data_IF_232497582209
#
_entry.id   IF_232497582209
#
_cell.length_a   1.000
_cell.length_b   1.000
_cell.length_c   1.000
_cell.angle_alpha   90.00
_cell.angle_beta   90.00
_cell.angle_gamma   90.00
#
_symmetry.space_group_name_H-M   'P 1'
#
loop_
_entity.id
_entity.type
_entity.pdbx_description
1 polymer ?
#
# COMPACT_ATOMS: atom_id res chain seq x y z
N UNK A 1 0.85 -3.78 -32.24
CA UNK A 1 0.04 -3.05 -32.34
C UNK A 1 0.43 -1.59 -32.14
N UNK A 2 0.85 -0.44 -32.58
CA UNK A 2 1.65 0.73 -32.74
C UNK A 2 2.09 1.14 -31.54
N UNK A 3 3.08 1.56 -31.20
CA UNK A 3 3.04 3.10 -30.35
C UNK A 3 3.65 3.96 -30.57
N UNK A 4 2.52 4.88 -30.93
CA UNK A 4 3.38 6.12 -31.73
C UNK A 4 3.24 7.40 -30.91
N UNK A 5 4.87 6.98 -30.34
CA UNK A 5 5.45 8.25 -29.56
C UNK A 5 5.37 9.43 -30.29
N UNK A 6 5.12 10.30 -30.10
CA UNK A 6 4.73 11.77 -30.64
C UNK A 6 5.79 12.69 -29.89
N UNK A 7 6.86 12.16 -30.36
CA UNK A 7 8.14 13.29 -29.96
C UNK A 7 7.84 14.62 -30.69
N UNK A 8 7.65 15.34 -30.16
CA UNK A 8 7.34 16.93 -30.68
C UNK A 8 8.85 17.48 -30.71
N UNK A 9 9.60 17.60 -31.53
CA UNK A 9 11.33 18.44 -31.57
C UNK A 9 10.93 19.48 -32.34
N UNK A 10 10.03 20.65 -31.91
CA UNK A 10 10.95 21.81 -32.65
C UNK A 10 12.10 22.22 -32.46
N UNK A 11 12.59 22.01 -33.72
CA UNK A 11 13.91 22.75 -34.14
C UNK A 11 13.64 24.08 -34.84
N UNK A 12 13.68 24.80 -34.28
CA UNK A 12 13.88 26.68 -34.75
C UNK A 12 15.33 27.21 -34.64
N UNK A 13 15.47 27.74 -36.24
CA UNK A 13 16.30 28.51 -36.82
C UNK A 13 16.52 29.31 -36.27
N UNK A 14 18.04 29.99 -35.71
CA UNK A 14 18.36 31.43 -35.66
C UNK A 14 19.02 31.74 -36.99
N UNK A 15 18.67 33.27 -37.50
CA UNK A 15 19.55 34.15 -37.86
C UNK A 15 18.27 35.13 -38.78
N UNK A 16 18.32 36.37 -39.48
CA UNK A 16 19.42 37.47 -38.49
C UNK A 16 18.19 38.75 -38.96
N UNK A 17 18.09 39.90 -38.27
CA UNK A 17 17.70 41.09 -38.28
C UNK A 17 16.06 41.79 -38.18
N UNK A 18 15.74 42.35 -36.86
CA UNK A 18 15.05 42.99 -36.72
C UNK A 18 14.43 43.36 -35.45
N UNK A 19 14.33 43.79 -34.43
CA UNK A 19 14.23 44.43 -33.06
C UNK A 19 12.56 44.33 -33.19
N UNK A 20 12.13 43.23 -32.87
CA UNK A 20 10.78 43.33 -32.80
C UNK A 20 10.35 42.26 -31.66
N UNK A 21 10.46 42.36 -30.41
CA UNK A 21 10.29 41.47 -29.35
C UNK A 21 8.91 41.17 -29.78
N UNK A 22 8.36 39.70 -29.84
CA UNK A 22 7.33 38.98 -30.01
C UNK A 22 6.32 39.48 -29.07
N UNK A 23 5.38 40.11 -28.93
CA UNK A 23 4.59 40.93 -27.54
C UNK A 23 3.74 39.73 -27.92
N UNK A 24 3.77 38.65 -26.57
CA UNK A 24 3.13 37.64 -25.88
C UNK A 24 1.88 38.91 -25.21
N UNK A 25 0.47 38.80 -25.95
CA UNK A 25 0.03 39.76 -25.48
C UNK A 25 -0.97 38.89 -24.30
N UNK A 26 -1.06 40.43 -23.35
CA UNK A 26 -1.15 39.97 -21.55
C UNK A 26 -2.76 38.79 -21.81
N UNK A 27 -3.69 38.91 -23.01
CA UNK A 27 -5.13 38.36 -23.00
C UNK A 27 -4.39 36.68 -23.26
N UNK A 28 -3.30 36.44 -23.72
CA UNK A 28 -3.34 34.61 -23.84
C UNK A 28 -2.37 34.55 -22.59
N UNK A 29 -1.70 35.12 -21.78
CA UNK A 29 -1.24 34.52 -21.02
C UNK A 29 -2.36 34.47 -19.81
N UNK A 30 -3.69 35.39 -19.50
CA UNK A 30 -4.73 35.10 -18.88
C UNK A 30 -5.71 33.73 -19.29
N UNK A 31 -5.35 33.33 -20.74
CA UNK A 31 -6.11 32.35 -21.11
C UNK A 31 -5.31 31.10 -20.72
N UNK A 32 -4.16 31.35 -21.16
CA UNK A 32 -3.30 30.05 -20.07
C UNK A 32 -3.10 29.60 -18.92
N UNK A 33 -3.41 30.86 -17.83
CA UNK A 33 -3.99 30.23 -16.71
C UNK A 33 -5.15 30.26 -16.28
N UNK A 34 -6.26 30.56 -16.83
CA UNK A 34 -7.55 29.92 -17.03
C UNK A 34 -7.33 28.38 -17.08
N UNK A 35 -6.77 28.05 -18.31
CA UNK A 35 -7.04 26.48 -19.02
C UNK A 35 -5.85 25.61 -17.59
N UNK A 36 -4.51 26.50 -17.08
CA UNK A 36 -4.05 25.94 -15.69
C UNK A 36 -5.04 25.71 -14.88
N UNK A 37 -5.95 26.38 -14.28
CA UNK A 37 -6.66 26.33 -13.34
C UNK A 37 -7.75 24.89 -13.40
N UNK A 38 -7.82 25.49 -14.76
CA UNK A 38 -9.33 24.47 -14.74
C UNK A 38 -8.73 22.98 -14.88
N UNK A 39 -7.16 22.63 -15.24
CA UNK A 39 -6.24 21.60 -15.15
C UNK A 39 -6.15 21.06 -13.39
N UNK A 40 -5.28 22.13 -12.99
CA UNK A 40 -5.84 21.67 -11.29
C UNK A 40 -6.96 21.42 -11.23
N UNK A 41 -7.98 21.83 -10.96
CA UNK A 41 -9.37 21.87 -10.58
C UNK A 41 -10.23 19.85 -11.16
N UNK A 42 -9.95 20.01 -12.83
CA UNK A 42 -9.93 18.40 -13.12
C UNK A 42 -9.25 17.47 -12.30
N UNK A 43 -7.53 17.64 -12.07
CA UNK A 43 -6.77 16.87 -11.02
C UNK A 43 -7.23 16.55 -9.90
N UNK A 44 -7.71 17.83 -9.28
CA UNK A 44 -8.17 17.40 -7.77
C UNK A 44 -9.18 16.60 -7.98
N UNK A 45 -10.70 16.47 -8.34
CA UNK A 45 -11.52 15.95 -8.73
C UNK A 45 -11.15 14.31 -9.26
N UNK A 46 -10.48 14.29 -9.68
CA UNK A 46 -9.78 12.95 -10.24
C UNK A 46 -9.07 12.12 -8.81
N UNK A 47 -8.27 12.95 -8.21
CA UNK A 47 -7.70 12.83 -6.76
C UNK A 47 -8.53 12.32 -6.03
N UNK A 48 -9.65 12.68 -5.41
CA UNK A 48 -11.26 12.68 -4.82
C UNK A 48 -11.60 11.12 -5.24
N UNK A 49 -12.23 11.44 -6.95
CA UNK A 49 -12.59 9.86 -7.03
C UNK A 49 -11.46 8.42 -6.63
N UNK A 50 -10.13 8.53 -7.07
CA UNK A 50 -9.01 7.56 -6.78
C UNK A 50 -8.85 7.64 -5.26
N UNK A 51 -8.70 8.76 -4.45
CA UNK A 51 -8.68 8.37 -3.29
C UNK A 51 -9.80 7.81 -2.53
N UNK A 52 -10.95 8.09 -3.01
CA UNK A 52 -12.43 7.27 -2.30
C UNK A 52 -12.13 6.20 -3.31
N UNK A 53 -11.70 5.43 -3.79
CA UNK A 53 -12.22 4.10 -4.61
C UNK A 53 -10.91 3.30 -3.71
N UNK A 54 -9.31 3.82 -3.20
CA UNK A 54 -8.66 3.24 -2.62
C UNK A 54 -9.28 2.73 -1.37
N UNK A 55 -10.25 4.05 -0.66
CA UNK A 55 -10.58 3.78 0.75
C UNK A 55 -11.81 2.78 0.49
N UNK A 56 -12.50 2.76 -0.89
CA UNK A 56 -13.67 1.14 -0.79
C UNK A 56 -12.57 -0.22 -1.15
N UNK A 57 -11.63 0.23 -1.65
CA UNK A 57 -11.08 -1.44 -1.87
C UNK A 57 -10.33 -1.85 -0.44
N UNK A 58 -9.79 -0.75 0.47
CA UNK A 58 -9.56 -0.93 1.80
C UNK A 58 -10.41 -1.92 2.57
N UNK A 59 -12.04 -1.23 2.36
CA UNK A 59 -12.88 -1.74 3.49
C UNK A 59 -13.13 -3.09 2.78
N UNK A 60 -13.44 -3.17 1.37
CA UNK A 60 -13.43 -5.01 0.53
C UNK A 60 -12.51 -5.39 0.64
N UNK A 61 -10.59 -4.83 0.77
CA UNK A 61 -9.70 -6.61 1.74
C UNK A 61 -10.14 -6.59 2.71
N UNK A 62 -10.60 -5.98 4.14
CA UNK A 62 -10.98 -6.00 5.01
C UNK A 62 -12.13 -7.04 5.07
N UNK A 63 -13.22 -6.98 4.40
CA UNK A 63 -14.45 -7.80 4.36
C UNK A 63 -14.46 -9.34 3.96
N UNK A 64 -13.30 -9.45 2.64
CA UNK A 64 -12.69 -10.40 2.10
C UNK A 64 -12.02 -11.27 3.04
N UNK A 65 -11.11 -10.55 3.68
CA UNK A 65 -10.07 -11.41 4.94
C UNK A 65 -10.93 -11.57 5.68
N UNK A 66 -12.42 -10.99 6.06
CA UNK A 66 -12.88 -11.67 8.16
C UNK A 66 -13.86 -12.79 7.01
N UNK A 67 -14.48 -13.18 5.68
CA UNK A 67 -14.83 -13.76 5.12
C UNK A 67 -13.85 -15.44 5.19
N UNK A 68 -12.82 -15.00 4.57
CA UNK A 68 -11.64 -16.09 4.81
C UNK A 68 -11.37 -16.64 5.92
N UNK A 69 -11.52 -16.02 7.50
CA UNK A 69 -11.05 -16.26 8.38
C UNK A 69 -12.78 -17.34 8.94
N UNK A 70 -13.56 -17.22 8.87
CA UNK A 70 -14.97 -17.14 8.83
C UNK A 70 -14.98 -19.09 8.41
N UNK A 71 -14.93 -18.70 6.98
CA UNK A 71 -14.66 -19.99 5.90
C UNK A 71 -13.45 -20.74 6.43
N UNK A 72 -12.46 -20.67 7.04
CA UNK A 72 -11.28 -21.54 7.96
C UNK A 72 -11.91 -22.33 9.32
N UNK A 73 -12.64 -21.14 9.72
CA UNK A 73 -13.23 -21.85 11.12
C UNK A 73 -14.15 -22.74 10.78
N UNK A 74 -15.49 -22.78 9.89
CA UNK A 74 -16.63 -23.12 9.87
C UNK A 74 -15.36 -24.73 8.66
N UNK A 75 -14.42 -24.91 8.27
CA UNK A 75 -13.36 -26.04 7.75
C UNK A 75 -13.39 -26.51 9.03
N UNK A 76 -12.83 -26.06 9.72
CA UNK A 76 -12.13 -26.78 11.15
C UNK A 76 -13.30 -27.49 11.85
N UNK A 77 -14.54 -27.36 11.93
CA UNK A 77 -15.68 -27.14 12.91
C UNK A 77 -16.35 -28.50 11.95
N UNK A 78 -16.31 -28.29 10.22
CA UNK A 78 -16.84 -29.65 9.53
C UNK A 78 -15.68 -30.68 9.79
N UNK A 79 -14.80 -30.54 9.72
CA UNK A 79 -13.16 -31.37 9.83
C UNK A 79 -13.22 -32.44 10.90
N UNK A 80 -13.55 -31.71 12.42
CA UNK A 80 -14.38 -32.61 14.00
C UNK A 80 -15.34 -33.36 13.49
N UNK A 81 -16.84 -32.64 12.89
CA UNK A 81 -17.95 -33.17 12.63
C UNK A 81 -17.43 -34.47 11.96
N UNK A 82 -16.62 -34.92 10.91
CA UNK A 82 -16.28 -35.55 10.69
C UNK A 82 -15.71 -36.61 11.08
N UNK A 83 -15.03 -36.37 11.97
CA UNK A 83 -13.84 -37.16 12.59
C UNK A 83 -15.00 -38.09 13.92
N UNK A 84 -15.78 -37.26 14.38
CA UNK A 84 -17.37 -37.77 15.11
C UNK A 84 -17.76 -38.86 13.98
N UNK A 85 -18.33 -38.50 12.84
CA UNK A 85 -19.70 -39.18 11.85
C UNK A 85 -18.56 -40.58 11.84
N UNK A 86 -17.23 -40.58 11.52
CA UNK A 86 -16.12 -41.44 10.90
C UNK A 86 -16.32 -42.55 12.50
N UNK A 87 -16.22 -41.98 13.87
CA UNK A 87 -16.16 -42.75 15.10
C UNK A 87 -17.73 -43.44 15.18
N UNK A 88 -18.96 -42.76 14.89
CA UNK A 88 -20.21 -43.34 14.57
C UNK A 88 -20.66 -44.65 13.94
N UNK A 89 -19.73 -44.92 12.68
CA UNK A 89 -19.59 -45.22 11.30
C UNK A 89 -18.93 -46.62 12.04
N UNK A 90 -17.73 -46.52 12.73
CA UNK A 90 -16.89 -47.84 13.03
C UNK A 90 -17.35 -48.55 14.39
N UNK A 91 -18.48 -47.37 15.08
CA UNK A 91 -19.16 -48.32 16.17
C UNK A 91 -20.51 -49.17 16.01
N UNK A 92 -20.83 -48.53 14.94
CA UNK A 92 -22.07 -49.19 14.30
C UNK A 92 -21.56 -50.67 12.89
N UNK A 93 -20.61 -50.70 12.73
CA UNK A 93 -20.14 -51.69 12.12
C UNK A 93 -19.72 -52.92 12.57
N UNK A 94 -19.05 -52.31 14.15
CA UNK A 94 -18.94 -53.41 15.35
C UNK A 94 -19.54 -53.79 15.64
N UNK A 95 -20.58 -53.26 15.54
CA UNK A 95 -22.21 -53.79 16.61
C UNK A 95 -22.95 -54.95 15.76
N UNK A 96 -22.82 -54.05 14.62
CA UNK A 96 -23.85 -54.81 13.63
C UNK A 96 -22.77 -56.44 13.27
N UNK A 97 -21.59 -56.01 13.12
CA UNK A 97 -20.90 -57.39 13.03
C UNK A 97 -21.09 -58.64 14.15
N UNK A 98 -20.78 -58.04 15.40
CA UNK A 98 -21.50 -59.03 16.52
C UNK A 98 -22.56 -59.46 17.07
N UNK A 99 -23.38 -58.53 16.18
CA UNK A 99 -24.42 -59.02 16.56
C UNK A 99 -25.28 -60.24 15.05
N UNK A 100 -24.70 -59.89 13.67
CA UNK A 100 -24.59 -61.27 13.12
C UNK A 100 -23.89 -62.51 13.45
N UNK A 101 -22.86 -62.25 14.14
CA UNK A 101 -22.01 -63.51 14.81
C UNK A 101 -22.94 -64.29 15.91
N UNK A 102 -23.60 -63.40 16.27
CA UNK A 102 -24.49 -64.04 17.41
C UNK A 102 -25.98 -64.51 17.30
N UNK A 103 -26.15 -63.63 15.90
CA UNK A 103 -27.30 -64.52 14.91
C UNK A 103 -26.57 -65.89 14.18
N UNK A 104 -25.83 -66.18 13.84
CA UNK A 104 -24.94 -67.57 13.05
C UNK A 104 -25.01 -68.30 14.09
N UNK A 105 -24.78 -68.15 14.87
CA UNK A 105 -24.72 -69.33 16.78
C UNK A 105 -26.03 -69.54 17.07
N UNK A 106 -26.76 -68.83 17.06
CA UNK A 106 -27.95 -68.64 17.30
C UNK A 106 -28.80 -70.14 16.42
N UNK A 107 -28.82 -69.35 15.09
CA UNK A 107 -29.29 -70.29 14.00
C UNK A 107 -28.68 -71.19 13.72
N UNK A 108 -27.27 -71.62 14.44
CA UNK A 108 -26.65 -72.96 13.98
C UNK A 108 -26.92 -73.65 15.31
N UNK A 109 -27.47 -72.96 16.08
CA UNK A 109 -27.77 -74.04 17.78
C UNK A 109 -29.00 -73.94 17.49
N UNK A 110 -30.41 -73.40 16.69
CA UNK A 110 -31.03 -74.03 16.59
C UNK A 110 -31.65 -75.14 15.49
N UNK A 111 -30.65 -74.94 14.70
CA UNK A 111 -30.39 -75.85 13.80
C UNK A 111 -30.10 -77.82 14.82
N UNK A 112 -28.96 -77.14 14.94
CA UNK A 112 -28.17 -78.52 15.41
C UNK A 112 -29.22 -78.83 16.73
N UNK A 113 -29.23 -78.27 17.80
CA UNK A 113 -29.85 -79.20 19.02
C UNK A 113 -31.71 -78.05 19.71
N UNK A 114 -31.75 -76.81 18.68
CA UNK A 114 -32.27 -76.06 19.14
C UNK A 114 -33.78 -76.55 19.03
N UNK A 115 -34.20 -77.53 17.76
CA UNK A 115 -35.45 -78.17 17.72
C UNK A 115 -35.94 -78.84 18.65
N UNK A 116 -35.36 -79.11 19.41
CA UNK A 116 -35.72 -80.21 20.73
C UNK A 116 -35.63 -78.95 22.28
N UNK A 117 -34.69 -78.20 22.33
CA UNK A 117 -34.77 -77.28 23.06
C UNK A 117 -36.13 -76.01 22.99
N UNK A 118 -36.50 -75.80 21.83
CA UNK A 118 -37.65 -74.81 21.58
C UNK A 118 -38.79 -75.50 21.63
N UNK A 119 -38.55 -77.40 21.58
CA UNK A 119 -39.61 -77.90 21.23
C UNK A 119 -40.17 -78.16 22.77
N UNK A 120 -39.04 -78.51 23.40
CA UNK A 120 -39.28 -78.66 25.10
C UNK A 120 -39.74 -77.32 25.89
N UNK A 121 -39.36 -76.19 25.71
CA UNK A 121 -39.51 -74.76 25.95
C UNK A 121 -41.24 -75.09 25.50
N UNK A 122 -41.73 -75.38 24.44
CA UNK A 122 -43.18 -75.57 24.11
C UNK A 122 -43.71 -76.71 24.80
N UNK A 123 -43.19 -77.58 25.03
CA UNK A 123 -43.73 -78.85 25.60
C UNK A 123 -43.91 -78.85 27.40
N UNK A 124 -42.71 -78.07 27.78
CA UNK A 124 -42.98 -77.74 29.33
C UNK A 124 -44.01 -76.68 29.89
N UNK A 125 -45.05 -76.66 29.08
CA UNK A 125 -46.03 -75.64 28.94
C UNK A 125 -46.72 -75.95 29.45
N UNK A 126 -47.68 -75.34 30.71
CA UNK A 126 -48.63 -75.78 31.82
C UNK A 126 -49.97 -75.78 30.97
N UNK A 127 -50.40 -75.30 30.25
CA UNK A 127 -51.61 -75.65 29.28
C UNK A 127 -51.24 -74.99 27.59
N UNK A 128 -52.29 -75.21 26.70
CA UNK A 128 -52.68 -75.24 25.42
C UNK A 128 -52.50 -73.72 25.46
N UNK A 129 -53.46 -72.86 26.45
CA UNK A 129 -52.51 -71.33 26.41
C UNK A 129 -51.51 -70.78 26.24
N UNK A 130 -50.77 -71.89 27.44
CA UNK A 130 -49.25 -71.20 27.53
C UNK A 130 -48.46 -71.45 26.50
N UNK A 131 -48.43 -72.87 25.39
CA UNK A 131 -47.80 -72.66 24.23
C UNK A 131 -48.23 -72.13 23.56
N UNK A 132 -49.73 -71.09 23.44
CA UNK A 132 -49.42 -70.20 22.04
C UNK A 132 -48.82 -68.89 22.98
N UNK A 133 -48.59 -68.73 23.91
CA UNK A 133 -47.77 -67.65 24.31
C UNK A 133 -46.73 -67.45 24.40
N UNK A 134 -45.73 -68.89 24.56
CA UNK A 134 -44.14 -69.38 24.02
C UNK A 134 -43.91 -69.59 22.90
N UNK A 135 -45.16 -69.66 22.04
CA UNK A 135 -44.95 -69.13 20.45
C UNK A 135 -44.83 -67.60 19.96
N UNK A 136 -45.63 -67.06 20.38
CA UNK A 136 -45.55 -65.63 20.23
C UNK A 136 -44.64 -65.17 20.81
N UNK A 137 -44.06 -65.53 22.04
CA UNK A 137 -42.55 -65.08 22.41
C UNK A 137 -41.41 -64.91 21.87
N UNK A 138 -41.50 -66.10 21.23
CA UNK A 138 -40.04 -66.63 20.42
C UNK A 138 -40.26 -66.21 19.08
N UNK A 139 -41.56 -65.86 18.28
CA UNK A 139 -42.01 -65.24 17.38
C UNK A 139 -41.88 -63.60 17.12
N UNK A 140 -41.60 -62.94 18.66
CA UNK A 140 -41.64 -61.51 19.09
C UNK A 140 -40.04 -61.19 19.04
N UNK A 141 -39.28 -62.37 19.34
CA UNK A 141 -37.80 -62.45 19.92
C UNK A 141 -37.51 -62.29 18.90
N UNK A 142 -37.52 -63.50 17.79
CA UNK A 142 -37.00 -63.97 16.40
C UNK A 142 -37.19 -62.09 15.32
N UNK A 143 -38.45 -61.73 15.59
CA UNK A 143 -38.56 -60.70 15.23
C UNK A 143 -37.91 -59.42 15.71
N UNK A 144 -38.11 -59.07 16.68
CA UNK A 144 -37.35 -57.58 17.36
C UNK A 144 -35.55 -57.80 16.84
N UNK A 145 -35.35 -58.92 16.89
CA UNK A 145 -33.11 -59.02 16.51
C UNK A 145 -33.60 -58.87 14.85
N UNK A 146 -34.69 -59.09 14.03
CA UNK A 146 -34.38 -59.41 12.92
C UNK A 146 -34.69 -57.25 12.69
N UNK A 147 -35.68 -56.87 13.07
CA UNK A 147 -36.21 -55.07 12.84
C UNK A 147 -34.87 -54.58 13.51
N UNK A 148 -34.50 -54.73 14.84
CA UNK A 148 -32.68 -54.49 15.16
C UNK A 148 -32.04 -54.04 14.29
N UNK A 149 -31.22 -55.43 13.35
CA UNK A 149 -30.60 -55.50 12.32
C UNK A 149 -30.91 -54.58 11.39
N UNK A 150 -31.96 -54.33 11.26
CA UNK A 150 -32.68 -53.34 9.73
C UNK A 150 -32.50 -52.02 10.73
N UNK A 151 -32.74 -51.58 11.46
CA UNK A 151 -32.53 -50.23 12.09
C UNK A 151 -31.55 -49.80 12.11
N UNK A 152 -30.16 -50.54 12.33
CA UNK A 152 -28.86 -50.49 12.58
C UNK A 152 -27.99 -50.06 11.16
N UNK A 153 -28.59 -51.25 10.35
CA UNK A 153 -28.50 -51.26 8.78
C UNK A 153 -28.80 -49.35 8.47
N UNK A 154 -30.06 -49.60 8.37
CA UNK A 154 -30.29 -47.99 8.30
C UNK A 154 -29.60 -47.17 8.49
N UNK A 155 -29.39 -46.96 10.02
CA UNK A 155 -28.66 -46.08 10.85
C UNK A 155 -27.43 -45.68 10.21
N UNK A 156 -26.80 -46.97 9.70
CA UNK A 156 -25.50 -46.84 9.17
C UNK A 156 -25.07 -45.90 7.86
N UNK A 157 -26.43 -46.80 7.00
CA UNK A 157 -26.33 -46.02 5.89
C UNK A 157 -26.90 -44.30 5.88
N UNK A 158 -27.59 -43.68 7.10
CA UNK A 158 -27.51 -42.38 7.03
C UNK A 158 -26.54 -41.62 7.49
N UNK A 159 -25.97 -42.28 8.21
CA UNK A 159 -24.16 -41.87 9.29
C UNK A 159 -23.49 -41.70 7.68
N UNK A 160 -23.29 -42.91 6.58
CA UNK A 160 -22.05 -42.71 6.09
C UNK A 160 -22.96 -41.56 4.89
N UNK A 161 -24.22 -41.17 4.64
CA UNK A 161 -24.89 -40.51 3.79
C UNK A 161 -24.91 -38.91 4.10
N UNK A 162 -24.61 -38.73 5.24
CA UNK A 162 -24.16 -37.31 6.06
C UNK A 162 -22.26 -37.41 6.14
N UNK A 163 -21.48 -38.29 6.25
CA UNK A 163 -20.15 -38.50 6.03
C UNK A 163 -20.15 -37.81 4.58
N UNK A 164 -20.77 -38.18 3.26
CA UNK A 164 -20.35 -38.31 2.08
C UNK A 164 -20.84 -36.63 1.90
N UNK A 165 -22.08 -36.25 2.22
CA UNK A 165 -21.87 -34.89 2.39
C UNK A 165 -21.63 -34.36 2.80
N UNK A 166 -20.69 -33.78 4.12
CA UNK A 166 -19.99 -33.61 4.51
C UNK A 166 -18.32 -33.20 3.90
N UNK A 167 -17.76 -34.46 3.60
CA UNK A 167 -16.94 -34.32 2.23
C UNK A 167 -17.13 -33.45 1.63
N UNK A 168 -18.11 -33.68 0.64
CA UNK A 168 -18.44 -33.09 -0.36
C UNK A 168 -18.90 -31.33 -0.19
N UNK A 169 -19.08 -30.93 1.06
CA UNK A 169 -19.21 -29.51 1.67
C UNK A 169 -17.97 -28.88 1.71
N UNK A 170 -17.24 -29.60 2.55
CA UNK A 170 -15.71 -28.96 2.70
C UNK A 170 -15.08 -29.03 1.77
N UNK A 171 -14.89 -29.93 0.56
CA UNK A 171 -14.55 -29.76 -1.21
C UNK A 171 -14.30 -28.44 -1.80
N UNK A 172 -16.46 -27.89 -1.31
CA UNK A 172 -16.38 -26.82 -1.76
C UNK A 172 -16.16 -25.62 -0.78
N UNK A 173 -16.35 -25.79 0.67
CA UNK A 173 -15.79 -24.82 1.16
C UNK A 173 -14.00 -24.30 0.59
N UNK A 174 -13.22 -25.86 0.47
CA UNK A 174 -12.17 -25.01 0.04
C UNK A 174 -11.42 -24.34 -0.78
N UNK A 175 -12.83 -25.17 -2.46
CA UNK A 175 -12.79 -24.45 -3.19
C UNK A 175 -13.47 -22.80 -3.36
N UNK A 176 -14.09 -22.55 -2.15
CA UNK A 176 -14.80 -21.55 -2.15
C UNK A 176 -13.93 -20.39 -1.20
N UNK A 177 -12.67 -21.10 -0.60
CA UNK A 177 -11.64 -20.32 -0.29
C UNK A 177 -10.34 -19.63 -0.69
N UNK A 178 -10.29 -20.39 -2.01
CA UNK A 178 -9.08 -20.48 -2.82
C UNK A 178 -9.50 -19.39 -3.74
N UNK A 179 -10.99 -19.08 -4.24
CA UNK A 179 -11.59 -17.86 -4.96
C UNK A 179 -11.82 -16.78 -4.23
N UNK A 180 -11.76 -17.17 -2.65
CA UNK A 180 -11.57 -15.75 -1.91
C UNK A 180 -10.10 -14.95 -1.78
N UNK A 181 -9.15 -16.19 -2.02
CA UNK A 181 -7.86 -15.70 -1.83
C UNK A 181 -7.41 -15.33 -3.10
N UNK A 182 -7.68 -15.34 -4.31
CA UNK A 182 -7.66 -14.94 -5.32
C UNK A 182 -8.12 -13.72 -5.80
N UNK A 183 -9.31 -13.62 -5.09
CA UNK A 183 -10.10 -12.47 -4.85
C UNK A 183 -9.42 -10.82 -4.05
N UNK A 184 -9.18 -11.60 -2.79
CA UNK A 184 -8.22 -10.62 -2.21
C UNK A 184 -6.89 -10.05 -3.14
N UNK A 185 -5.80 -11.40 -3.83
CA UNK A 185 -4.74 -11.28 -4.61
C UNK A 185 -4.70 -9.74 -5.23
N UNK A 186 -6.27 -9.80 -6.25
CA UNK A 186 -6.44 -9.26 -7.39
C UNK A 186 -7.00 -7.85 -6.75
N UNK A 187 -7.66 -7.45 -5.77
CA UNK A 187 -8.10 -6.21 -4.81
C UNK A 187 -7.18 -5.53 -4.37
N UNK A 188 -6.20 -6.23 -3.63
CA UNK A 188 -4.38 -5.96 -3.46
C UNK A 188 -3.96 -5.29 -4.37
N UNK A 189 -4.22 -6.21 -5.74
CA UNK A 189 -3.01 -5.71 -7.04
C UNK A 189 -3.84 -4.27 -7.46
N UNK A 190 -5.35 -4.06 -7.30
CA UNK A 190 -5.55 -2.97 -7.89
C UNK A 190 -5.73 -1.84 -6.62
N UNK A 191 -5.53 -1.91 -5.52
CA UNK A 191 -5.34 -0.58 -4.70
C UNK A 191 -4.01 -0.25 -4.58
N UNK A 192 -2.91 -0.90 -4.72
CA UNK A 192 -1.90 -0.69 -5.36
C UNK A 192 -1.83 -0.10 -6.51
N UNK A 193 -2.20 -0.19 -7.75
CA UNK A 193 -2.00 0.43 -8.62
C UNK A 193 -3.24 1.96 -8.57
N UNK A 194 -3.98 1.74 -7.84
CA UNK A 194 -4.72 3.36 -7.13
C UNK A 194 -3.58 3.99 -6.46
N UNK A 195 -2.94 3.45 -5.65
CA UNK A 195 -2.25 4.40 -4.59
C UNK A 195 -1.00 5.23 -5.41
N UNK A 196 -0.40 3.92 -6.39
CA UNK A 196 0.38 4.63 -7.49
C UNK A 196 -0.01 5.96 -8.57
N UNK A 197 -1.46 5.95 -8.85
CA UNK A 197 -2.44 6.76 -9.83
C UNK A 197 -2.41 7.93 -8.92
N UNK A 198 -2.34 7.69 -7.33
CA UNK A 198 -2.71 8.78 -6.53
C UNK A 198 -1.20 9.94 -6.56
N UNK A 199 -0.08 9.21 -6.66
CA UNK A 199 0.83 9.59 -6.36
C UNK A 199 1.43 10.52 -7.79
N UNK A 200 1.62 9.96 -8.79
CA UNK A 200 0.99 10.07 -10.24
C UNK A 200 0.26 11.32 -10.62
N UNK A 201 -1.19 11.48 -9.84
CA UNK A 201 -2.06 12.83 -10.19
C UNK A 201 -1.26 13.91 -9.33
N UNK A 202 -0.65 13.57 -7.93
CA UNK A 202 -0.34 14.50 -6.73
C UNK A 202 0.90 15.28 -7.88
N UNK A 203 1.77 14.29 -8.24
CA UNK A 203 2.96 15.02 -9.06
C UNK A 203 2.21 15.96 -10.26
N UNK A 204 1.80 15.21 -11.18
CA UNK A 204 1.16 16.63 -12.02
C UNK A 204 0.35 17.42 -11.94
N UNK A 205 -0.36 17.45 -10.65
CA UNK A 205 -1.20 18.85 -10.20
C UNK A 205 0.60 19.68 -9.42
N UNK A 206 1.64 19.22 -9.19
CA UNK A 206 2.37 20.29 -8.50
C UNK A 206 2.83 20.53 -9.91
N UNK A 207 3.32 19.80 -10.93
CA UNK A 207 3.64 20.60 -12.19
C UNK A 207 2.68 21.61 -13.06
N UNK A 208 1.34 21.30 -13.06
CA UNK A 208 0.00 22.11 -13.32
C UNK A 208 0.27 23.56 -12.25
N UNK A 209 0.66 23.32 -10.78
CA UNK A 209 0.37 24.50 -9.85
C UNK A 209 1.67 25.53 -10.36
N UNK A 210 2.73 24.74 -10.67
CA UNK A 210 4.33 25.80 -10.87
C UNK A 210 3.93 26.25 -12.27
N UNK A 211 3.21 25.39 -12.82
CA UNK A 211 3.50 25.99 -14.41
C UNK A 211 2.42 27.38 -14.47
N UNK A 212 0.95 27.10 -13.78
CA UNK A 212 0.08 28.07 -13.46
C UNK A 212 1.09 29.59 -12.80
N UNK A 213 2.31 29.17 -11.81
CA UNK A 213 2.93 30.28 -11.17
C UNK A 213 3.69 30.63 -11.25
N UNK A 214 4.57 30.31 -12.88
CA UNK A 214 5.43 30.98 -13.65
C UNK A 214 4.66 31.84 -14.91
N UNK A 215 3.59 31.35 -14.78
CA UNK A 215 2.82 32.15 -15.82
C UNK A 215 2.23 33.55 -15.53
N UNK A 216 1.28 33.82 -13.64
CA UNK A 216 1.05 34.84 -13.19
C UNK A 216 2.56 35.51 -12.88
N UNK A 217 4.00 35.32 -12.70
CA UNK A 217 5.03 35.83 -11.85
C UNK A 217 5.36 36.50 -13.93
N UNK A 218 5.19 35.79 -14.63
CA UNK A 218 5.03 36.66 -16.28
C UNK A 218 3.94 37.98 -16.98
N UNK A 219 3.08 37.72 -16.32
CA UNK A 219 1.48 38.28 -16.27
C UNK A 219 2.52 39.37 -15.15
N UNK A 220 2.70 39.25 -14.19
CA UNK A 220 3.30 40.55 -13.27
C UNK A 220 4.24 41.29 -13.67
N UNK A 221 5.68 40.60 -14.57
CA UNK A 221 6.66 40.95 -14.69
C UNK A 221 6.18 41.94 -16.41
N UNK A 222 4.87 41.55 -17.27
CA UNK A 222 4.73 42.32 -18.33
C UNK A 222 4.06 43.55 -17.80
N UNK A 223 3.23 43.34 -16.51
CA UNK A 223 2.20 44.25 -16.45
C UNK A 223 3.41 45.94 -15.97
N UNK A 224 4.04 45.29 -14.96
CA UNK A 224 5.30 46.04 -14.50
C UNK A 224 6.04 47.11 -15.94
N UNK A 225 6.37 46.16 -16.93
CA UNK A 225 7.34 46.63 -17.60
C UNK A 225 6.39 47.53 -18.42
N UNK A 226 4.97 47.17 -18.80
CA UNK A 226 3.85 48.41 -19.28
C UNK A 226 4.06 49.65 -18.53
N UNK A 227 3.74 49.41 -17.65
CA UNK A 227 3.77 50.30 -16.62
C UNK A 227 5.16 51.80 -16.32
N UNK A 228 6.19 50.89 -16.45
CA UNK A 228 7.37 51.64 -16.56
C UNK A 228 7.36 52.30 -18.15
N UNK A 229 6.89 51.86 -18.88
CA UNK A 229 7.52 52.82 -20.46
C UNK A 229 6.25 53.11 -20.56
N UNK A 230 5.10 53.11 -19.83
CA UNK A 230 3.92 54.32 -19.65
C UNK A 230 4.60 55.31 -18.48
N UNK A 231 5.19 55.41 -17.66
CA UNK A 231 6.23 56.64 -17.08
C UNK A 231 7.03 57.47 -17.48
N UNK A 232 7.77 56.30 -17.97
CA UNK A 232 8.35 57.06 -18.78
C UNK A 232 8.19 58.14 -19.99
N UNK A 233 7.41 57.30 -20.82
CA UNK A 233 6.60 58.58 -21.88
C UNK A 233 6.14 59.51 -21.32
N UNK A 234 5.03 59.47 -20.09
CA UNK A 234 4.80 60.52 -19.60
C UNK A 234 5.76 61.50 -19.00
N UNK A 235 7.03 60.83 -18.45
CA UNK A 235 7.90 61.80 -17.95
C UNK A 235 8.21 62.73 -19.04
N UNK A 236 8.91 62.12 -20.64
CA UNK A 236 9.25 62.37 -21.72
C UNK A 236 8.18 63.56 -22.39
N UNK A 237 6.87 63.30 -22.48
CA UNK A 237 6.06 64.42 -22.34
C UNK A 237 6.41 65.41 -21.36
N UNK A 238 6.41 65.33 -20.33
CA UNK A 238 6.40 66.39 -18.69
C UNK A 238 7.64 67.08 -19.78
N UNK A 239 9.07 66.86 -19.53
CA UNK A 239 10.22 67.53 -20.14
C UNK A 239 9.81 67.87 -21.62
N UNK A 240 9.59 67.47 -22.74
CA UNK A 240 9.23 68.24 -23.75
C UNK A 240 8.21 69.19 -23.74
N UNK A 241 7.28 69.71 -22.91
CA UNK A 241 6.75 70.39 -22.14
C UNK A 241 7.16 71.69 -21.55
N UNK A 242 8.05 71.45 -20.14
CA UNK A 242 8.97 72.15 -20.08
C UNK A 242 10.19 72.69 -20.68
N UNK A 243 10.14 72.16 -21.78
CA UNK A 243 11.34 72.52 -22.55
C UNK A 243 10.89 73.36 -23.56
N UNK A 244 9.78 73.29 -24.01
CA UNK A 244 8.86 74.51 -25.05
C UNK A 244 8.56 75.45 -24.19
N UNK A 245 8.00 75.30 -22.66
CA UNK A 245 8.03 76.52 -22.12
C UNK A 245 9.14 77.51 -22.04
N UNK A 246 10.33 76.67 -21.91
CA UNK A 246 11.94 77.36 -21.56
C UNK A 246 12.08 78.00 -22.97
N UNK A 247 11.86 77.08 -24.17
CA UNK A 247 12.38 78.28 -25.56
C UNK A 247 11.09 79.30 -25.53
N UNK A 248 10.03 79.50 -25.17
CA UNK A 248 9.25 80.52 -25.37
C UNK A 248 9.42 81.81 -24.25
N UNK A 249 10.07 81.22 -23.16
CA UNK A 249 10.65 82.57 -22.31
C UNK A 249 11.54 82.81 -23.13
N UNK A 250 12.71 81.86 -23.28
CA UNK A 250 14.12 82.62 -24.23
C UNK A 250 13.67 83.68 -25.36
N UNK A 251 12.83 83.08 -26.01
CA UNK A 251 11.89 83.65 -27.30
C UNK A 251 11.43 85.05 -26.88
N UNK A 252 10.82 85.12 -25.46
CA UNK A 252 10.48 87.00 -25.24
C UNK A 252 11.38 87.29 -24.86
N UNK A 253 12.51 86.59 -24.42
CA UNK A 253 13.64 87.63 -23.74
C UNK A 253 14.34 88.41 -24.88
N UNK A 254 14.84 87.00 -25.90
CA UNK A 254 15.33 87.91 -27.27
C UNK A 254 14.38 88.29 -27.90
N UNK A 255 13.16 88.79 -27.83
CA UNK A 255 12.55 89.46 -29.00
C UNK A 255 12.55 91.03 -27.60
N UNK A 256 12.60 90.68 -26.67
CA UNK A 256 12.65 92.04 -25.59
C UNK A 256 14.38 93.06 -25.73
N UNK A 257 15.17 91.88 -25.94
CA UNK A 257 16.40 92.23 -26.15
C UNK A 257 16.99 92.80 -27.56
N UNK A 258 15.84 92.08 -28.70
CA UNK A 258 16.03 92.95 -29.84
C UNK A 258 15.68 94.18 -30.45
N UNK A 259 14.12 94.59 -29.06
CA UNK A 259 13.80 95.95 -29.47
C UNK A 259 14.37 97.22 -28.99
N UNK A 260 15.82 96.52 -28.37
CA UNK A 260 16.70 97.58 -27.49
C UNK A 260 18.02 97.88 -28.40
N UNK A 261 18.40 98.70 -29.67
CA UNK A 261 19.07 99.39 -29.85
C UNK A 261 19.60 98.59 -31.35
N UNK A 262 20.59 99.23 -31.96
CA UNK A 262 20.95 98.66 -33.03
C UNK A 262 22.32 98.68 -33.50
N UNK A 263 22.99 97.78 -34.10
CA UNK A 263 24.54 98.35 -34.65
C UNK A 263 25.49 97.91 -33.41
N UNK A 264 26.64 96.87 -33.57
CA UNK A 264 27.68 96.47 -34.01
C UNK A 264 28.44 95.33 -33.63
N UNK A 265 29.45 94.42 -34.62
CA UNK A 265 29.98 93.26 -34.72
C UNK A 265 31.70 93.31 -33.71
N UNK A 266 31.37 92.51 -32.81
CA UNK A 266 32.64 91.27 -33.36
C UNK A 266 32.69 89.95 -32.87
N UNK A 267 33.29 89.55 -33.35
CA UNK A 267 34.17 87.87 -33.60
C UNK A 267 34.33 87.55 -31.90
N UNK A 268 34.39 86.22 -31.81
CA UNK A 268 34.67 84.68 -31.33
C UNK A 268 34.44 83.62 -31.71
N UNK A 269 34.79 82.81 -32.40
CA UNK A 269 34.73 81.50 -32.62
C UNK A 269 36.14 80.94 -32.43
N UNK A 270 36.11 79.98 -32.02
CA UNK A 270 35.67 78.10 -32.68
C UNK A 270 35.83 77.28 -31.42
N UNK A 271 35.09 76.07 -31.45
CA UNK A 271 35.42 74.55 -31.33
C UNK A 271 34.95 74.51 -30.27
N UNK A 272 34.71 72.95 -29.58
CA UNK A 272 33.94 72.05 -30.18
C UNK A 272 33.76 70.45 -28.91
N UNK A 273 32.66 69.87 -29.31
CA UNK A 273 32.53 68.39 -29.23
C UNK A 273 32.25 67.57 -28.35
N UNK A 274 31.58 67.37 -27.81
CA UNK A 274 31.06 66.01 -27.69
C UNK A 274 31.39 65.26 -26.06
N UNK A 275 30.60 65.09 -25.28
CA UNK A 275 29.69 63.84 -24.73
C UNK A 275 31.04 62.39 -24.34
N UNK A 276 30.66 62.01 -23.12
CA UNK A 276 29.77 60.99 -22.90
C UNK A 276 30.27 60.13 -21.21
N UNK A 277 29.64 59.79 -20.63
CA UNK A 277 29.41 58.84 -19.55
C UNK A 277 29.65 57.62 -19.67
N UNK A 278 30.18 57.03 -18.65
CA UNK A 278 30.09 55.54 -18.10
C UNK A 278 31.31 55.12 -16.21
N UNK A 279 30.90 55.11 -15.71
CA UNK A 279 29.94 53.83 -15.02
C UNK A 279 30.87 52.58 -14.32
N UNK A 280 30.38 52.43 -13.39
CA UNK A 280 30.87 51.04 -12.61
C UNK A 280 32.57 50.71 -11.82
N UNK A 281 32.74 50.57 -10.63
CA UNK A 281 32.03 49.21 -10.36
C UNK A 281 33.29 48.21 -10.07
N UNK A 282 34.00 48.23 -8.88
CA UNK A 282 34.38 46.85 -9.19
C UNK A 282 34.82 46.21 -7.74
N UNK A 283 34.43 44.84 -7.78
CA UNK A 283 35.37 43.27 -7.35
C UNK A 283 34.97 43.10 -5.79
N UNK A 284 34.47 42.26 -5.18
CA UNK A 284 35.46 41.39 -4.31
C UNK A 284 34.53 39.69 -4.42
N UNK A 285 36.35 39.34 -3.68
CA UNK A 285 36.11 37.92 -3.67
C UNK A 285 36.56 37.54 -2.37
N UNK A 286 35.49 36.63 -1.97
CA UNK A 286 36.72 35.51 -0.99
C UNK A 286 36.15 34.03 -1.28
N UNK A 287 37.16 32.96 -1.10
CA UNK A 287 36.47 31.74 -1.22
C UNK A 287 36.68 31.12 0.23
N UNK A 288 36.43 29.21 -0.04
CA UNK A 288 37.16 28.30 1.01
C UNK A 288 36.69 28.11 2.11
N UNK A 289 35.63 26.66 2.14
CA UNK A 289 36.83 25.68 3.23
C UNK A 289 35.56 24.46 3.43
N UNK A 290 36.17 23.54 3.19
CA UNK A 290 35.63 21.94 3.17
C UNK A 290 35.86 21.20 4.94
N UNK A 291 35.24 20.24 5.20
CA UNK A 291 35.49 19.75 6.28
C UNK A 291 34.39 18.43 6.32
N UNK A 292 35.33 17.07 6.06
CA UNK A 292 34.99 15.76 6.30
C UNK A 292 35.99 15.25 7.45
N UNK A 293 36.15 14.58 8.86
CA UNK A 293 36.07 13.05 8.57
C UNK A 293 35.90 12.23 9.02
N UNK A 294 36.40 10.97 8.77
CA UNK A 294 35.63 9.38 8.77
C UNK A 294 36.45 8.90 10.09
N UNK A 295 36.58 7.49 9.83
CA UNK A 295 35.92 6.93 10.89
C UNK A 295 36.91 5.64 11.73
N UNK A 296 36.14 5.28 12.99
CA UNK A 296 36.87 3.85 13.34
C UNK A 296 36.38 3.39 14.79
N UNK A 297 35.43 1.84 14.93
CA UNK A 297 35.39 0.99 15.84
C UNK A 297 35.53 1.08 18.00
N UNK A 298 34.70 0.09 17.32
CA UNK A 298 34.50 -1.20 18.90
C UNK A 298 33.30 -0.91 19.99
N UNK A 299 31.88 -2.37 19.86
CA UNK A 299 31.54 -2.58 20.80
C UNK A 299 30.19 -1.20 21.51
N UNK A 300 28.89 -1.07 20.92
CA UNK A 300 28.67 -0.59 21.55
C UNK A 300 26.81 -1.25 20.94
N UNK A 301 26.05 -1.96 22.08
CA UNK A 301 24.86 -2.48 21.99
C UNK A 301 24.30 -0.71 22.29
N UNK A 302 23.52 -0.64 21.45
CA UNK A 302 22.96 0.82 21.58
C UNK A 302 21.50 0.80 22.18
N UNK A 303 21.40 0.84 23.65
CA UNK A 303 20.64 1.30 24.48
C UNK A 303 19.36 2.50 23.74
N UNK A 304 19.08 2.33 23.02
CA UNK A 304 18.15 3.24 21.87
C UNK A 304 16.80 2.81 21.57
N UNK A 305 15.69 4.03 21.31
CA UNK A 305 14.43 3.70 20.98
C UNK A 305 13.26 4.24 21.47
N UNK A 306 13.62 5.65 20.95
CA UNK A 306 12.34 7.07 21.49
C UNK A 306 12.39 7.03 20.05
N UNK A 307 11.42 6.23 19.33
CA UNK A 307 11.22 6.76 18.37
C UNK A 307 9.41 7.22 18.66
N UNK A 308 9.13 8.16 17.46
CA UNK A 308 7.65 8.54 17.46
C UNK A 308 6.93 7.15 17.53
N UNK A 309 5.60 6.48 18.25
CA UNK A 309 4.72 5.64 18.45
C UNK A 309 4.16 5.14 16.63
N UNK A 310 4.60 4.28 16.79
CA UNK A 310 3.97 3.35 14.79
C UNK A 310 2.56 4.40 14.67
N UNK A 311 2.38 5.23 13.58
CA UNK A 311 1.38 6.05 13.17
C UNK A 311 0.57 4.41 12.50
N UNK A 312 -0.60 4.42 12.28
CA UNK A 312 -1.34 3.50 11.56
C UNK A 312 -2.00 3.95 10.81
N UNK A 313 -1.96 5.29 10.29
CA UNK A 313 -2.58 6.67 9.09
C UNK A 313 -1.62 6.54 8.31
N UNK A 314 -0.13 6.56 8.72
CA UNK A 314 1.18 6.69 7.91
C UNK A 314 1.14 5.98 6.57
N UNK A 315 1.33 6.41 5.54
CA UNK A 315 1.37 6.13 4.31
C UNK A 315 2.85 6.82 3.35
N UNK A 316 3.98 6.07 3.41
CA UNK A 316 5.01 6.21 2.61
C UNK A 316 4.45 6.91 0.76
N UNK A 317 5.13 7.78 0.43
CA UNK A 317 4.53 8.12 -0.47
C UNK A 317 5.70 7.04 -1.57
N UNK A 318 6.78 6.07 -1.34
CA UNK A 318 7.18 5.18 -1.75
C UNK A 318 6.82 3.47 -0.47
N UNK A 319 6.21 2.80 -1.31
CA UNK A 319 5.82 1.81 -0.60
C UNK A 319 6.15 0.42 -1.80
N UNK A 320 6.86 -0.40 -1.15
CA UNK A 320 7.02 -1.81 -1.83
C UNK A 320 6.33 -3.09 -1.64
N UNK A 321 5.24 -3.11 -0.27
CA UNK A 321 4.76 -3.86 0.04
C UNK A 321 3.09 -3.74 -0.01
N UNK A 322 3.04 -4.89 -0.29
CA UNK A 322 1.22 -4.88 -0.61
C UNK A 322 0.64 -4.77 0.62
N UNK A 323 -0.59 -3.72 0.77
CA UNK A 323 -1.27 -3.22 1.75
C UNK A 323 -1.59 -4.19 3.01
N UNK A 324 -1.20 -4.06 3.94
CA UNK A 324 -1.15 -4.95 5.06
C UNK A 324 -0.53 -6.03 5.89
N UNK A 325 0.05 -5.73 4.72
CA UNK A 325 1.58 -6.94 5.24
C UNK A 325 2.58 -6.22 5.96
N UNK A 326 3.70 -7.36 6.73
CA UNK A 326 4.57 -6.93 7.52
C UNK A 326 5.50 -5.93 6.56
N UNK A 327 5.93 -6.59 4.75
CA UNK A 327 6.83 -5.66 4.35
C UNK A 327 6.17 -4.17 4.01
N UNK A 328 4.69 -3.63 3.85
CA UNK A 328 4.29 -3.17 4.20
C UNK A 328 4.11 -1.88 4.79
N UNK A 329 3.91 -2.36 6.17
CA UNK A 329 4.16 -1.59 7.27
C UNK A 329 6.01 -1.18 7.05
N UNK A 330 6.98 -2.24 7.28
CA UNK A 330 8.10 -1.53 7.38
C UNK A 330 8.47 -0.39 6.38
N UNK A 331 8.28 -0.44 5.03
CA UNK A 331 8.34 0.88 3.92
C UNK A 331 7.86 1.66 5.07
N UNK A 332 6.16 2.15 5.60
CA UNK A 332 6.13 2.98 6.26
C UNK A 332 6.38 3.54 7.67
N UNK A 333 6.97 2.27 8.51
CA UNK A 333 7.99 2.57 9.71
C UNK A 333 8.79 4.10 9.05
N UNK A 334 9.59 3.26 8.19
CA UNK A 334 10.83 3.79 8.35
C UNK A 334 10.87 5.54 7.44
N UNK A 335 9.69 5.42 6.61
CA UNK A 335 9.06 6.67 6.05
C UNK A 335 8.70 7.64 7.25
N UNK A 336 7.94 6.92 7.96
CA UNK A 336 6.89 8.01 9.13
C UNK A 336 8.45 8.36 10.15
N UNK A 337 9.46 7.84 10.36
CA UNK A 337 10.75 7.73 10.95
C UNK A 337 12.01 9.39 10.36
N UNK A 338 11.72 9.42 8.80
CA UNK A 338 12.30 10.30 8.00
C UNK A 338 13.41 9.53 7.08
N UNK A 339 13.39 8.17 7.44
CA UNK A 339 14.15 7.33 6.46
C UNK A 339 13.87 6.09 5.58
N UNK A 340 12.84 7.29 4.28
CA UNK A 340 11.90 6.37 3.80
C UNK A 340 13.18 5.54 2.78
N UNK A 341 12.52 4.28 2.62
CA UNK A 341 13.05 2.85 1.77
C UNK A 341 12.81 3.17 0.10
N UNK A 342 14.19 3.52 -0.43
CA UNK A 342 14.33 4.03 -1.72
C UNK A 342 14.15 3.25 -2.86
N UNK A 343 14.46 1.73 -2.31
CA UNK A 343 14.28 0.41 -2.98
C UNK A 343 12.54 0.09 -3.16
N UNK A 344 11.45 0.16 -3.80
CA UNK A 344 10.71 -0.69 -3.42
C UNK A 344 10.70 -2.15 -4.32
N UNK A 345 11.10 -2.85 -4.42
CA UNK A 345 11.22 -4.21 -5.12
C UNK A 345 11.80 -5.50 -3.96
N UNK A 346 11.55 -5.03 -3.02
CA UNK A 346 12.54 -6.03 -2.04
C UNK A 346 11.98 -7.31 -1.92
N UNK A 347 10.52 -7.44 -2.47
CA UNK A 347 10.03 -8.63 -2.29
C UNK A 347 9.59 -9.22 -1.22
N UNK A 348 9.41 -10.67 -1.37
CA UNK A 348 8.98 -11.24 0.13
C UNK A 348 10.03 -11.15 1.62
N UNK A 349 9.67 -11.05 2.40
CA UNK A 349 10.67 -10.39 3.57
C UNK A 349 11.75 -11.41 3.61
N UNK A 350 11.38 -12.94 3.50
CA UNK A 350 12.70 -13.82 3.15
C UNK A 350 13.70 -13.30 2.35
N UNK A 351 13.66 -12.76 1.23
CA UNK A 351 14.72 -11.72 0.08
C UNK A 351 15.16 -11.06 0.26
N UNK A 352 14.59 -10.31 1.94
CA UNK A 352 14.91 -8.47 1.78
C UNK A 352 16.42 -8.54 1.65
N UNK A 353 17.29 -9.76 2.98
CA UNK A 353 18.34 -9.74 3.07
C UNK A 353 19.47 -9.37 1.79
N UNK A 354 19.29 -10.21 1.17
CA UNK A 354 20.01 -10.43 -0.18
C UNK A 354 19.37 -9.01 -1.49
N UNK A 355 18.10 -9.15 -1.44
CA UNK A 355 17.64 -8.16 -2.29
C UNK A 355 18.42 -6.64 -2.09
N UNK A 356 18.42 -6.23 -0.56
CA UNK A 356 18.65 -4.94 0.28
C UNK A 356 20.39 -5.11 0.42
N UNK A 357 21.06 -5.96 0.22
CA UNK A 357 22.40 -5.92 -0.10
C UNK A 357 22.96 -5.64 -0.95
N UNK A 358 22.42 -6.20 -1.94
CA UNK A 358 22.26 -6.11 -3.93
C UNK A 358 21.50 -4.48 -4.27
N UNK A 359 20.79 -3.93 -3.34
CA UNK A 359 20.93 -2.76 -3.42
C UNK A 359 21.42 -1.31 -2.97
N UNK A 360 22.75 -1.84 -2.11
CA UNK A 360 23.67 -1.34 -1.09
C UNK A 360 23.05 -0.95 0.04
N UNK A 361 22.40 -1.21 0.96
CA UNK A 361 21.88 -1.73 2.06
C UNK A 361 23.14 -2.11 2.98
N UNK A 362 23.04 -1.51 4.01
CA UNK A 362 23.92 -2.44 5.15
C UNK A 362 23.11 -3.63 5.77
N UNK A 363 23.51 -4.11 5.61
CA UNK A 363 23.13 -6.06 6.24
C UNK A 363 24.37 -6.98 6.86
N UNK A 364 23.36 -6.65 8.41
CA UNK A 364 24.14 -7.05 9.64
C UNK A 364 23.68 -8.44 10.57
N UNK A 365 24.50 -9.44 11.25
CA UNK A 365 24.19 -9.91 11.95
C UNK A 365 23.39 -9.62 13.47
N UNK A 366 24.09 -8.47 13.34
CA UNK A 366 24.33 -7.84 14.91
C UNK A 366 22.74 -6.71 14.86
N UNK A 367 21.63 -7.12 16.17
CA UNK A 367 20.74 -6.18 16.29
C UNK A 367 21.09 -4.94 16.67
N UNK A 368 20.41 -4.19 16.10
CA UNK A 368 20.30 -2.13 16.55
C UNK A 368 19.15 -1.63 16.10
N UNK A 369 18.69 -0.91 16.89
CA UNK A 369 17.16 -0.31 17.09
C UNK A 369 17.57 0.51 15.71
N UNK A 370 16.48 1.02 15.24
CA UNK A 370 15.90 1.93 14.24
C UNK A 370 16.34 0.97 12.85
N UNK A 371 16.71 -0.56 13.19
CA UNK A 371 16.65 -1.80 11.79
C UNK A 371 15.70 -2.25 11.70
N UNK A 372 15.47 -2.53 9.89
CA UNK A 372 14.66 -3.61 9.96
C UNK A 372 15.15 -5.03 10.52
N UNK A 373 14.12 -6.03 10.81
CA UNK A 373 14.72 -7.42 11.36
C UNK A 373 13.71 -8.32 10.84
N UNK A 374 14.58 -9.43 10.07
CA UNK A 374 14.24 -10.20 9.21
C UNK A 374 14.09 -11.30 9.23
N UNK A 375 13.44 -12.06 9.68
CA UNK A 375 12.59 -13.21 10.41
C UNK A 375 12.99 -14.04 8.59
N UNK A 376 13.99 -15.46 9.15
CA UNK A 376 13.83 -16.33 7.47
C UNK A 376 12.59 -17.16 8.11
N UNK A 377 12.37 -18.42 6.94
CA UNK A 377 11.73 -19.06 6.99
C UNK A 377 11.36 -20.00 8.18
N UNK A 378 10.24 -19.85 8.35
CA UNK A 378 10.04 -20.28 9.94
C UNK A 378 10.24 -20.18 10.79
N UNK A 379 11.47 -19.12 11.02
CA UNK A 379 12.07 -18.30 12.82
C UNK A 379 11.31 -17.80 12.92
N UNK A 380 11.02 -17.84 14.30
CA UNK A 380 10.33 -17.02 15.18
C UNK A 380 8.72 -17.23 14.75
N UNK A 381 8.07 -18.02 14.26
CA UNK A 381 7.02 -18.12 13.42
C UNK A 381 6.52 -17.65 12.39
N UNK A 382 7.33 -17.01 12.13
CA UNK A 382 7.56 -16.30 10.66
C UNK A 382 7.48 -17.68 9.35
N UNK A 383 6.54 -16.90 8.45
CA UNK A 383 5.84 -17.90 8.05
C UNK A 383 7.09 -18.69 6.87
N UNK A 384 6.73 -19.96 6.71
CA UNK A 384 7.38 -20.86 6.06
C UNK A 384 7.76 -21.09 5.16
N UNK A 385 7.16 -20.44 3.66
CA UNK A 385 7.41 -19.83 2.39
C UNK A 385 7.84 -18.11 2.48
N UNK A 386 7.30 -17.32 2.70
CA UNK A 386 7.66 -16.12 2.88
C UNK A 386 8.50 -15.50 3.57
N UNK A 387 8.63 -15.86 5.15
CA UNK A 387 9.30 -15.08 6.18
C UNK A 387 8.78 -14.02 6.65
N UNK A 388 8.88 -13.17 7.46
CA UNK A 388 8.48 -12.17 8.16
C UNK A 388 9.40 -10.79 8.59
N UNK A 389 9.17 -9.34 8.54
CA UNK A 389 9.86 -8.59 8.71
C UNK A 389 9.49 -7.41 9.68
N UNK A 390 10.18 -6.71 10.54
CA UNK A 390 9.72 -6.30 11.56
C UNK A 390 10.69 -4.78 11.77
N UNK A 391 10.13 -4.22 12.45
CA UNK A 391 11.14 -2.67 13.05
C UNK A 391 11.82 -3.18 14.15
N UNK A 392 13.01 -2.96 14.34
CA UNK A 392 13.16 -3.05 15.75
C UNK A 392 13.63 -1.38 16.05
N UNK A 393 12.43 -1.49 17.46
CA UNK A 393 12.12 -0.43 18.22
C UNK A 393 13.03 0.02 19.32
N UNK A 394 13.64 -1.23 19.41
CA UNK A 394 14.46 -1.21 20.92
C UNK A 394 15.57 -2.20 21.08
N UNK A 395 16.16 -2.15 21.70
CA UNK A 395 17.34 -3.14 22.14
C UNK A 395 17.58 -3.36 23.29
N UNK A 396 17.07 -4.18 23.90
CA UNK A 396 17.26 -4.26 25.68
C UNK A 396 18.52 -4.33 26.05
N UNK A 397 19.23 -4.80 27.25
CA UNK A 397 20.39 -4.64 28.13
C UNK A 397 20.85 -6.24 28.15
N UNK A 398 19.60 -7.18 28.06
CA UNK A 398 19.52 -8.67 27.81
C UNK A 398 19.78 -9.22 26.49
N UNK A 399 19.85 -8.25 25.49
CA UNK A 399 20.31 -8.79 24.00
C UNK A 399 18.53 -9.38 23.82
N UNK A 400 17.65 -8.90 24.29
CA UNK A 400 16.16 -9.07 23.88
C UNK A 400 15.75 -7.76 22.99
N UNK A 401 14.86 -8.38 21.59
CA UNK A 401 14.43 -7.16 21.11
C UNK A 401 13.28 -6.79 21.30
N UNK A 402 12.63 -5.05 22.12
CA UNK A 402 11.17 -5.17 21.38
C UNK A 402 10.94 -4.40 19.98
N UNK A 403 10.08 -5.06 19.28
CA UNK A 403 9.79 -4.98 17.71
C UNK A 403 8.52 -4.35 17.90
N UNK A 404 8.40 -3.76 16.56
CA UNK A 404 6.93 -3.54 15.82
C UNK A 404 6.72 -3.85 14.76
N UNK A 405 5.64 -4.65 14.22
CA UNK A 405 5.67 -5.41 13.12
C UNK A 405 3.98 -5.53 12.51
N UNK A 406 3.64 -5.67 11.35
CA UNK A 406 2.41 -6.09 11.24
C UNK A 406 2.19 -7.56 10.33
N UNK A 407 1.01 -7.75 10.62
CA UNK A 407 0.39 -9.13 9.96
C UNK A 407 0.62 -10.46 10.72
N UNK A 408 1.23 -10.52 12.25
CA UNK A 408 1.83 -10.98 12.81
C UNK A 408 0.65 -11.69 13.83
N UNK A 409 -0.70 -10.53 13.86
CA UNK A 409 -1.72 -10.78 14.43
C UNK A 409 -2.97 -10.15 13.52
N UNK A 410 -3.00 -10.58 12.16
CA UNK A 410 -3.69 -10.52 11.27
C UNK A 410 -3.16 -9.30 10.59
N UNK A 411 -3.70 -9.33 9.30
CA UNK A 411 -3.51 -8.13 8.01
C UNK A 411 -4.49 -6.50 8.49
N UNK A 412 -2.79 -6.03 8.16
CA UNK A 412 -3.16 -4.44 8.52
C UNK A 412 -3.38 -4.49 10.29
N UNK A 413 -3.27 -5.04 10.58
CA UNK A 413 -3.23 -5.22 12.49
C UNK A 413 -1.46 -4.87 12.55
N UNK A 414 -1.23 -3.57 13.43
CA UNK A 414 0.43 -3.43 13.85
C UNK A 414 0.31 -4.01 15.14
N UNK A 415 1.42 -4.62 15.54
CA UNK A 415 1.22 -5.19 16.60
C UNK A 415 2.86 -5.05 17.31
N UNK A 416 3.32 -5.28 18.63
CA UNK A 416 4.26 -5.38 19.04
C UNK A 416 4.48 -7.11 19.67
N UNK A 417 6.20 -6.78 19.53
CA UNK A 417 6.48 -8.24 20.88
C UNK A 417 7.81 -8.68 20.87
N UNK A 418 7.83 -8.98 21.75
CA UNK A 418 9.75 -9.19 22.29
C UNK A 418 10.06 -10.23 21.98
N UNK A 419 11.43 -10.34 21.12
CA UNK A 419 12.19 -11.09 20.97
C UNK A 419 13.32 -11.84 21.91
N UNK A 420 13.18 -13.32 21.86
CA UNK A 420 14.47 -13.42 23.20
C UNK A 420 15.49 -13.20 22.33
N UNK A 421 16.44 -13.00 23.28
CA UNK A 421 17.89 -12.68 22.26
C UNK A 421 18.59 -13.85 21.76
N UNK A 422 18.06 -15.21 21.49
CA UNK A 422 18.64 -16.54 21.37
C UNK A 422 17.89 -16.19 19.81
N UNK A 423 16.65 -16.10 19.09
CA UNK A 423 16.02 -15.74 18.39
C UNK A 423 16.93 -14.39 17.92
N UNK A 424 16.55 -13.64 18.60
CA UNK A 424 17.45 -12.09 17.46
C UNK A 424 18.49 -12.55 17.14
N UNK A 425 19.79 -13.34 17.70
CA UNK A 425 20.70 -13.82 17.28
C UNK A 425 20.93 -14.46 15.85
N UNK A 426 19.73 -14.95 15.60
CA UNK A 426 19.70 -16.15 14.46
C UNK A 426 19.01 -15.08 13.35
N UNK A 427 18.17 -14.00 13.29
CA UNK A 427 17.74 -12.47 12.16
C UNK A 427 18.83 -12.17 11.92
N UNK A 428 18.62 -11.79 10.86
CA UNK A 428 19.09 -10.11 9.97
C UNK A 428 18.58 -9.16 10.40
N UNK A 429 19.51 -8.33 10.18
CA UNK A 429 19.37 -7.00 9.95
C UNK A 429 19.46 -5.75 8.74
N UNK A 430 18.33 -4.87 8.67
CA UNK A 430 18.71 -4.33 7.68
C UNK A 430 18.90 -2.72 7.66
N UNK A 431 19.78 -2.16 7.68
CA UNK A 431 20.38 -0.66 7.70
C UNK A 431 19.31 0.39 6.50
N UNK A 432 18.72 0.67 6.62
CA UNK A 432 18.01 1.91 5.99
C UNK A 432 18.33 3.55 5.62
N UNK A 433 19.37 3.61 7.35
CA UNK A 433 19.65 5.14 7.42
C UNK A 433 19.19 5.87 8.53
N UNK A 434 18.60 5.01 9.59
CA UNK A 434 17.94 5.86 10.87
C UNK A 434 19.14 5.69 11.76
#
# INVERSE_FOLDING_TARGET
>A
MNKKLLTFVVTGTVLALGSLAPSVSAQDIETQINSANSQIQNLNNQKQAVASQVEQLSQDLSNVQSRINSVQAEQETAKANLEVLKSEISKLETLIAERNVRLQDQARAVQVNGARSYVDFLLNADSITDVVNRIGVIVDLVGANRQLMQEQSRDKEQVETKEQAQKANLAKQEANEAQLQNLQSELSATFTKHKVTLANLSNEELEAIATRDGLVQEKERLAAEKARADAEKAAAQKAAEEAKEAMLKATEEAVATAAATPAAATAATPTTIAAKSEAASTTSTVATTVSTPAPAKAANIVVGGSFAAPDPSFVAALNGGYFGQCTYYVYNRFAQLGAPISTPALGNAAEWSGNAAAAGYGVSSTPRAGTAIVFQRGLAGADPVYGHVGFVERVNADGSLFISEMNVQGVNVISTRTIPANIAAQATYINFGL
#
